data_IF_969208695568
#
_entry.id   IF_969208695568
#
_cell.length_a   1.000
_cell.length_b   1.000
_cell.length_c   1.000
_cell.angle_alpha   90.00
_cell.angle_beta   90.00
_cell.angle_gamma   90.00
#
_symmetry.space_group_name_H-M   'P 1'
#
loop_
_entity.id
_entity.type
_entity.pdbx_description
1 polymer ?
#
# COMPACT_ATOMS: atom_id res chain seq x y z
N UNK A 1 -35.48 11.32 -27.64
CA UNK A 1 -35.08 9.89 -26.75
C UNK A 1 -33.71 9.13 -27.04
N UNK A 2 -33.60 8.98 -28.37
CA UNK A 2 -32.19 8.15 -28.25
C UNK A 2 -30.93 9.19 -27.85
N UNK A 3 -30.88 10.54 -28.31
CA UNK A 3 -29.88 10.90 -27.74
C UNK A 3 -29.31 11.32 -26.42
N UNK A 4 -30.69 11.23 -25.75
CA UNK A 4 -30.70 11.45 -24.54
C UNK A 4 -30.40 9.92 -23.80
N UNK A 5 -30.49 8.82 -24.07
CA UNK A 5 -29.77 7.52 -23.98
C UNK A 5 -28.77 7.49 -24.38
N UNK A 6 -28.32 7.92 -25.46
CA UNK A 6 -26.38 7.56 -25.43
C UNK A 6 -25.79 8.60 -24.69
N UNK A 7 -25.97 9.82 -24.31
CA UNK A 7 -25.56 10.65 -23.39
C UNK A 7 -25.77 9.92 -22.28
N UNK A 8 -26.54 9.44 -21.57
CA UNK A 8 -26.64 8.55 -20.46
C UNK A 8 -25.39 7.70 -20.56
N UNK A 9 -25.49 6.63 -21.50
CA UNK A 9 -24.46 5.40 -21.58
C UNK A 9 -23.14 6.38 -21.44
N UNK A 10 -22.81 7.39 -22.45
CA UNK A 10 -21.60 7.68 -22.66
C UNK A 10 -21.06 8.44 -20.90
N UNK A 11 -22.33 8.89 -20.32
CA UNK A 11 -21.53 9.52 -18.75
C UNK A 11 -21.53 8.29 -17.56
N UNK A 12 -22.40 7.11 -18.22
CA UNK A 12 -22.10 6.35 -17.12
C UNK A 12 -20.56 5.17 -17.60
N UNK A 13 -20.48 5.44 -18.46
CA UNK A 13 -18.49 4.63 -18.74
C UNK A 13 -18.01 5.38 -18.37
N UNK A 14 -17.71 6.95 -18.95
CA UNK A 14 -17.08 8.15 -18.33
C UNK A 14 -16.67 8.00 -16.49
N UNK A 15 -17.74 7.53 -15.66
CA UNK A 15 -17.97 7.14 -14.36
C UNK A 15 -17.35 6.00 -14.08
N UNK A 16 -17.69 4.95 -14.82
CA UNK A 16 -17.13 3.63 -14.48
C UNK A 16 -15.48 3.76 -14.87
N UNK A 17 -14.88 4.25 -16.28
CA UNK A 17 -13.81 4.39 -16.34
C UNK A 17 -12.86 4.99 -15.17
N UNK A 18 -13.35 6.51 -14.49
CA UNK A 18 -12.86 6.97 -13.30
C UNK A 18 -13.00 6.00 -12.19
N UNK A 19 -13.97 5.50 -11.94
CA UNK A 19 -13.66 4.63 -10.68
C UNK A 19 -12.59 3.33 -10.81
N UNK A 20 -12.84 3.26 -12.42
CA UNK A 20 -11.49 1.47 -12.51
C UNK A 20 -10.34 2.21 -12.01
N UNK A 21 -9.85 3.41 -12.70
CA UNK A 21 -8.99 4.32 -12.80
C UNK A 21 -8.32 4.44 -10.98
N UNK A 22 -9.16 4.84 -10.46
CA UNK A 22 -8.70 5.17 -8.91
C UNK A 22 -8.89 4.01 -8.40
N UNK A 23 -9.41 2.97 -8.29
CA UNK A 23 -9.08 1.48 -7.90
C UNK A 23 -7.87 1.08 -8.33
N UNK A 24 -7.40 1.60 -9.55
CA UNK A 24 -6.00 0.42 -9.79
C UNK A 24 -4.99 1.40 -9.48
N UNK A 25 -4.89 2.52 -9.96
CA UNK A 25 -3.93 3.65 -9.76
C UNK A 25 -3.39 4.18 -8.44
N UNK A 26 -4.29 4.84 -7.41
CA UNK A 26 -4.03 5.52 -5.99
C UNK A 26 -5.05 4.91 -5.35
N UNK A 27 -4.64 4.94 -4.34
CA UNK A 27 -5.06 4.57 -3.62
C UNK A 27 -4.90 4.91 -1.67
N UNK A 28 -6.12 5.50 -1.00
CA UNK A 28 -6.06 5.63 0.44
C UNK A 28 -5.95 5.08 1.47
N UNK A 29 -5.39 5.38 2.21
CA UNK A 29 -4.76 4.18 3.07
C UNK A 29 -4.81 5.40 4.49
N UNK A 30 -5.15 4.74 5.43
CA UNK A 30 -5.90 5.37 6.93
C UNK A 30 -4.63 4.56 7.88
N UNK A 31 -3.73 4.88 8.38
CA UNK A 31 -2.80 4.49 9.23
C UNK A 31 -3.45 4.00 10.62
N UNK A 32 -3.50 2.68 10.67
CA UNK A 32 -4.05 2.63 11.30
C UNK A 32 -2.89 2.44 12.95
N UNK A 33 -1.68 2.37 12.79
CA UNK A 33 -1.04 1.50 13.98
C UNK A 33 0.23 2.87 13.94
N UNK A 34 0.91 3.20 14.96
CA UNK A 34 1.96 4.12 15.50
C UNK A 34 3.38 3.65 15.19
N UNK A 35 3.33 2.95 14.46
CA UNK A 35 4.95 2.04 14.47
C UNK A 35 5.77 2.93 13.44
N UNK A 36 5.65 4.14 12.80
CA UNK A 36 6.05 4.72 12.08
C UNK A 36 5.71 6.36 12.49
N UNK A 37 5.47 6.43 14.21
CA UNK A 37 4.98 7.82 14.36
C UNK A 37 5.52 9.01 13.94
N UNK A 38 7.16 8.56 14.17
CA UNK A 38 8.18 10.44 13.04
C UNK A 38 7.80 10.93 12.05
N UNK A 39 7.22 9.94 11.25
CA UNK A 39 7.11 10.05 9.99
C UNK A 39 5.86 10.36 9.27
N UNK A 40 5.26 9.50 10.12
CA UNK A 40 3.71 9.12 9.49
C UNK A 40 2.89 9.08 10.91
N UNK A 41 1.64 9.35 11.39
CA UNK A 41 1.62 9.97 12.29
C UNK A 41 -0.37 8.57 12.56
N UNK A 42 -0.60 8.14 13.46
CA UNK A 42 -1.75 7.49 13.18
C UNK A 42 -2.79 8.34 13.72
N UNK A 43 -3.57 7.62 12.13
CA UNK A 43 -4.66 8.17 11.76
C UNK A 43 -4.44 9.51 10.60
N UNK A 44 -3.48 9.40 10.44
CA UNK A 44 -2.80 9.78 8.55
C UNK A 44 -3.48 9.56 7.62
N UNK A 45 -3.96 10.51 7.19
CA UNK A 45 -4.06 9.60 5.55
C UNK A 45 -3.19 9.73 4.27
N UNK A 46 -2.66 8.56 4.02
CA UNK A 46 -1.64 8.28 2.81
C UNK A 46 -2.20 8.04 1.48
N UNK A 47 -1.53 8.74 0.27
CA UNK A 47 -1.89 8.52 -0.83
C UNK A 47 -0.93 7.46 -1.31
N UNK A 48 -1.23 6.39 -1.66
CA UNK A 48 -0.49 5.35 -2.35
C UNK A 48 -0.79 5.01 -3.54
N UNK A 49 0.24 4.97 -4.32
CA UNK A 49 0.59 4.87 -6.10
C UNK A 49 0.65 2.94 -6.08
N UNK A 50 -0.76 2.47 -6.32
CA UNK A 50 -0.61 1.05 -6.89
C UNK A 50 0.36 0.60 -7.64
N UNK A 51 0.64 1.21 -8.57
CA UNK A 51 0.96 1.16 -10.25
C UNK A 51 2.75 1.27 -9.89
N UNK A 52 3.52 1.50 -9.02
CA UNK A 52 4.88 1.48 -9.15
C UNK A 52 5.08 0.33 -9.01
N UNK A 53 4.99 -0.77 -7.88
CA UNK A 53 5.32 -2.15 -7.59
C UNK A 53 4.79 -2.92 -8.59
N UNK A 54 4.03 -3.12 -9.72
CA UNK A 54 2.97 -3.98 -10.15
C UNK A 54 1.48 -3.98 -9.67
N UNK A 55 0.92 -3.26 -10.73
CA UNK A 55 -0.63 -2.91 -10.55
C UNK A 55 -1.55 -4.48 -10.59
N UNK A 56 -1.80 -4.80 -9.35
CA UNK A 56 -3.52 -5.86 -8.90
C UNK A 56 -4.61 -5.87 -9.66
N UNK A 57 -5.03 -6.62 -10.61
CA UNK A 57 -6.21 -5.94 -10.95
C UNK A 57 -7.47 -6.28 -9.58
N UNK A 58 -8.19 -5.14 -9.53
CA UNK A 58 -9.29 -5.64 -8.51
C UNK A 58 -9.89 -6.72 -8.63
N UNK A 59 -10.03 -7.56 -6.77
CA UNK A 59 -11.28 -8.40 -7.52
C UNK A 59 -12.89 -7.83 -6.22
N UNK A 60 -12.67 -6.65 -5.77
CA UNK A 60 -13.48 -6.05 -5.75
C UNK A 60 -13.69 -4.33 -6.45
N UNK A 61 -14.77 -3.84 -6.41
CA UNK A 61 -15.21 -2.34 -6.68
C UNK A 61 -15.78 -1.89 -5.27
N UNK A 62 -15.49 -0.91 -4.67
CA UNK A 62 -16.09 -0.33 -3.47
C UNK A 62 -16.39 0.76 -4.32
N UNK A 63 -17.77 0.77 -4.20
CA UNK A 63 -19.06 1.88 -4.34
C UNK A 63 -18.55 2.83 -3.70
N UNK A 64 -18.16 4.15 -4.15
CA UNK A 64 -18.11 5.22 -3.17
C UNK A 64 -19.30 5.52 -2.06
N UNK A 65 -18.93 6.00 -1.01
CA UNK A 65 -20.25 6.46 0.21
C UNK A 65 -21.09 5.30 0.67
N UNK A 66 -20.54 4.12 -0.06
CA UNK A 66 -21.22 2.93 0.44
C UNK A 66 -20.46 1.51 1.15
N UNK A 67 -21.05 0.52 2.18
CA UNK A 67 -20.70 -0.31 2.57
C UNK A 67 -20.42 -1.18 1.46
N UNK A 68 -20.67 -1.30 0.30
CA UNK A 68 -21.39 -1.92 -0.63
C UNK A 68 -19.90 -2.25 -1.98
N UNK A 69 -19.44 -3.45 -1.50
CA UNK A 69 -18.31 -4.25 -2.89
C UNK A 69 -19.21 -4.73 -3.59
N UNK A 70 -18.63 -5.11 -4.89
CA UNK A 70 -18.74 -5.49 -6.08
C UNK A 70 -17.81 -6.28 -6.24
N UNK A 71 -17.88 -7.61 -6.49
CA UNK A 71 -16.78 -8.54 -6.52
C UNK A 71 -16.56 -8.81 -8.50
N UNK A 72 -15.62 -8.63 -8.72
CA UNK A 72 -15.20 -8.94 -10.05
C UNK A 72 -14.86 -9.95 -10.79
N UNK A 73 -15.34 -10.92 -11.67
CA UNK A 73 -14.72 -11.94 -12.09
C UNK A 73 -13.88 -11.89 -12.88
N UNK A 74 -12.68 -10.62 -12.57
CA UNK A 74 -11.59 -10.44 -13.52
C UNK A 74 -10.40 -11.99 -12.92
N UNK A 75 -9.67 -12.18 -13.59
CA UNK A 75 -8.56 -13.43 -13.22
C UNK A 75 -7.68 -12.53 -12.13
N UNK A 76 -6.91 -13.25 -11.27
CA UNK A 76 -5.85 -12.25 -10.36
C UNK A 76 -4.62 -12.51 -10.59
N UNK A 77 -4.67 -11.39 -11.44
CA UNK A 77 -3.64 -11.32 -12.17
C UNK A 77 -2.75 -9.83 -11.85
N UNK A 78 -1.37 -9.50 -11.96
CA UNK A 78 -0.42 -8.72 -11.46
C UNK A 78 0.16 -7.72 -12.80
N UNK A 79 0.44 -6.90 -12.72
CA UNK A 79 0.82 -6.60 -14.01
C UNK A 79 2.18 -6.42 -13.65
N UNK A 80 3.49 -6.28 -14.62
CA UNK A 80 5.01 -5.86 -13.88
C UNK A 80 4.86 -4.89 -13.41
N UNK A 81 5.94 -4.62 -12.57
CA UNK A 81 6.32 -3.39 -11.58
C UNK A 81 7.03 -2.32 -12.88
N UNK A 82 6.80 -0.84 -12.35
CA UNK A 82 7.66 -0.27 -13.01
C UNK A 82 8.76 -0.15 -12.55
N UNK A 83 8.67 -0.47 -11.43
CA UNK A 83 9.88 0.01 -10.58
C UNK A 83 10.15 -1.19 -9.65
N UNK A 84 11.73 -1.63 -9.58
CA UNK A 84 11.59 -3.16 -8.31
C UNK A 84 11.81 -1.76 -6.73
N UNK A 85 11.50 -2.60 -5.80
CA UNK A 85 11.67 -2.20 -4.80
C UNK A 85 12.93 -1.66 -4.01
N UNK A 86 12.98 -0.77 -3.44
CA UNK A 86 14.78 -0.50 -3.39
C UNK A 86 15.01 0.05 -1.31
N UNK A 87 15.77 -0.37 -1.32
CA UNK A 87 15.95 -0.30 0.63
C UNK A 87 15.69 0.74 1.07
N UNK A 88 15.34 1.23 1.67
CA UNK A 88 14.39 2.31 2.28
C UNK A 88 13.03 2.96 1.47
N UNK A 89 12.46 2.21 1.04
CA UNK A 89 11.29 2.32 0.21
C UNK A 89 10.15 1.92 1.56
N UNK A 90 8.82 3.09 1.29
CA UNK A 90 7.98 2.46 2.46
C UNK A 90 7.27 2.24 1.12
N UNK A 91 6.71 0.86 1.63
CA UNK A 91 5.79 0.10 1.12
C UNK A 91 4.37 0.21 2.04
N UNK A 92 3.16 -0.34 1.01
CA UNK A 92 1.93 -0.79 1.94
C UNK A 92 1.55 -1.85 1.14
N UNK A 93 1.71 -3.08 1.89
CA UNK A 93 1.32 -4.24 1.96
C UNK A 93 -0.12 -4.97 2.84
N UNK A 94 -0.52 -5.52 2.05
CA UNK A 94 -1.69 -6.33 2.95
C UNK A 94 -1.10 -7.75 3.70
N UNK A 95 -1.18 -7.46 5.10
CA UNK A 95 -0.80 -8.59 6.28
C UNK A 95 -1.51 -9.87 5.47
N UNK A 96 -0.14 -11.04 5.70
CA UNK A 96 -0.71 -12.75 4.53
C UNK A 96 -1.52 -13.41 5.82
N UNK A 97 -1.84 -13.00 6.71
CA UNK A 97 -2.75 -14.22 7.71
C UNK A 97 -4.03 -13.61 8.00
N UNK A 98 -4.57 -12.32 7.45
CA UNK A 98 -5.88 -12.00 7.25
C UNK A 98 -6.45 -11.42 5.87
N UNK A 99 -5.22 -10.75 4.94
CA UNK A 99 -5.61 -9.97 3.88
C UNK A 99 -6.70 -8.71 4.35
N UNK A 100 -6.84 -8.58 5.58
CA UNK A 100 -7.90 -7.10 6.19
C UNK A 100 -6.81 -5.93 5.86
N UNK A 101 -5.68 -6.58 6.76
CA UNK A 101 -5.20 -4.90 7.41
C UNK A 101 -4.23 -4.42 6.75
N UNK A 102 -3.76 -3.42 6.13
CA UNK A 102 -2.36 -2.92 5.35
C UNK A 102 -1.88 -2.40 6.17
N UNK A 103 -0.60 -2.95 6.17
CA UNK A 103 0.57 -2.26 6.93
C UNK A 103 1.26 -1.57 6.34
N UNK A 104 1.89 -0.30 6.69
CA UNK A 104 2.43 0.34 6.43
C UNK A 104 4.61 0.54 6.70
N UNK A 105 5.43 -0.41 6.28
CA UNK A 105 6.79 -0.36 6.60
C UNK A 105 7.65 -0.01 5.77
N UNK A 106 8.92 0.02 6.46
CA UNK A 106 10.23 0.20 5.30
C UNK A 106 10.62 -0.72 4.82
N UNK A 107 10.69 -0.96 3.46
CA UNK A 107 11.71 -1.78 3.24
C UNK A 107 13.32 -1.56 3.85
N UNK A 108 13.73 -3.06 4.24
CA UNK A 108 14.86 -2.88 5.01
C UNK A 108 15.96 -3.76 4.05
N UNK A 109 15.31 -4.93 3.99
CA UNK A 109 16.37 -5.95 2.94
C UNK A 109 15.49 -6.00 1.60
N UNK A 110 16.33 -6.62 0.78
CA UNK A 110 16.33 -7.21 -0.52
C UNK A 110 16.27 -8.33 -0.73
N UNK A 111 15.72 -8.96 -1.46
CA UNK A 111 15.85 -10.50 -1.97
C UNK A 111 17.46 -10.90 -2.20
N UNK A 112 17.69 -12.00 -1.50
CA UNK A 112 18.98 -12.21 -1.27
C UNK A 112 20.11 -11.37 0.10
N UNK A 113 19.46 -10.40 0.34
CA UNK A 113 20.55 -9.72 1.74
C UNK A 113 20.24 -10.32 3.05
N UNK A 114 21.21 -10.34 3.60
CA UNK A 114 21.65 -11.07 5.03
C UNK A 114 21.57 -9.94 5.62
N UNK A 115 20.40 -10.18 6.82
CA UNK A 115 19.95 -9.20 7.75
C UNK A 115 20.00 -9.47 8.85
N UNK A 116 21.40 -8.87 10.03
CA UNK A 116 21.16 -9.47 11.32
C UNK A 116 20.95 -8.17 12.58
N UNK A 117 20.48 -8.67 13.63
CA UNK A 117 19.79 -7.75 14.31
C UNK A 117 20.99 -7.83 15.57
N UNK A 118 21.87 -6.94 15.99
CA UNK A 118 22.40 -7.19 17.23
C UNK A 118 22.83 -5.75 18.07
N UNK A 119 22.50 -5.69 19.45
CA UNK A 119 22.45 -4.40 20.26
C UNK A 119 21.59 -3.88 19.76
N UNK A 120 20.45 -3.35 19.18
CA UNK A 120 19.31 -2.55 18.06
C UNK A 120 20.06 -2.12 17.06
N UNK A 121 21.03 -2.67 16.60
CA UNK A 121 21.31 -1.90 15.31
C UNK A 121 21.12 -3.41 14.29
N UNK A 122 20.56 -2.94 13.25
CA UNK A 122 20.58 -3.75 11.87
C UNK A 122 21.88 -3.56 10.89
N UNK A 123 21.93 -4.78 10.90
CA UNK A 123 23.36 -5.00 9.86
C UNK A 123 22.62 -5.63 8.46
N UNK A 124 23.02 -5.27 7.43
CA UNK A 124 22.76 -5.62 5.92
C UNK A 124 24.10 -5.82 5.63
N UNK A 125 23.85 -7.31 5.01
CA UNK A 125 25.20 -7.91 4.70
C UNK A 125 26.68 -7.41 5.04
N UNK A 126 26.32 -7.45 6.75
CA UNK A 126 27.65 -7.17 7.61
C UNK A 126 27.85 -5.83 7.78
N UNK A 127 26.99 -4.89 6.91
CA UNK A 127 27.06 -3.45 6.69
C UNK A 127 26.22 -2.96 8.01
N UNK A 128 26.77 -2.19 8.91
CA UNK A 128 25.33 -1.32 9.72
C UNK A 128 24.53 -0.52 8.89
N UNK A 129 23.37 -0.64 8.59
CA UNK A 129 22.13 0.01 8.12
C UNK A 129 21.48 0.76 9.24
N UNK A 130 22.46 2.29 8.67
CA UNK A 130 21.80 3.31 9.41
C UNK A 130 20.62 3.65 9.88
N UNK A 131 19.80 4.38 10.97
CA UNK A 131 18.74 4.96 11.05
C UNK A 131 18.14 6.09 9.91
N UNK A 132 17.37 5.62 8.99
CA UNK A 132 16.90 7.00 7.82
C UNK A 132 16.66 7.81 8.99
N UNK A 133 16.40 9.37 8.90
CA UNK A 133 16.04 10.61 8.80
C UNK A 133 14.27 10.42 9.59
N UNK A 134 13.97 10.65 10.57
CA UNK A 134 13.47 10.57 11.27
C UNK A 134 12.77 8.35 11.86
N UNK A 135 14.18 8.10 11.65
CA UNK A 135 14.17 6.35 12.45
C UNK A 135 14.30 6.91 14.13
N UNK A 136 13.98 5.78 15.14
CA UNK A 136 13.95 5.71 16.28
C UNK A 136 14.14 4.67 16.67
N UNK A 137 14.46 4.55 17.90
CA UNK A 137 14.62 2.96 18.58
C UNK A 137 13.43 3.15 19.95
N UNK A 138 12.21 2.35 19.64
CA UNK A 138 11.18 2.70 21.17
C UNK A 138 12.10 2.44 22.13
N UNK A 139 12.52 3.50 23.44
CA UNK A 139 12.92 2.80 24.79
C UNK A 139 11.66 1.73 25.08
N UNK A 140 11.96 0.54 25.51
CA UNK A 140 11.58 -0.04 26.03
C UNK A 140 11.53 0.11 27.37
N UNK A 141 11.11 0.57 28.37
CA UNK A 141 10.92 0.60 29.75
C UNK A 141 10.59 -1.07 29.72
N UNK A 142 11.41 -1.62 30.97
CA UNK A 142 11.45 -2.77 31.20
C UNK A 142 10.03 -3.30 31.56
N UNK A 143 9.93 -4.41 31.36
CA UNK A 143 8.45 -4.76 31.75
C UNK A 143 8.44 -5.29 33.12
N UNK A 144 7.98 -4.30 33.71
CA UNK A 144 8.20 -4.42 35.56
C UNK A 144 6.73 -5.53 35.64
#
# INVERSE_FOLDING_TARGET
MQNFIKEIKSLSALILAILFLKETVVELYIVPTSSMEKNILRGDMLVGSRYIYGMKVPQKIWVPFTAVSIPTFLPDYRFPAFKDVQRGDVVVFEYPRDNVYKYVKRCIGLPGDNIRIENRKVFVNNEEYLLPEGGQFLSQEPLS
#
